data_IF_892877750431
#
_entry.id   IF_892877750431
#
_cell.length_a   1.000
_cell.length_b   1.000
_cell.length_c   1.000
_cell.angle_alpha   90.00
_cell.angle_beta   90.00
_cell.angle_gamma   90.00
#
_symmetry.space_group_name_H-M   'P 1'
#
loop_
_entity.id
_entity.type
_entity.pdbx_description
1 polymer ?
#
# COMPACT_ATOMS: atom_id res chain seq x y z
N UNK A 1 15.07 -4.28 -20.49
CA UNK A 1 15.60 -3.30 -20.97
C UNK A 1 16.91 -3.39 -20.38
N UNK A 2 18.00 -3.04 -21.47
CA UNK A 2 19.26 -2.97 -21.18
C UNK A 2 19.80 -1.48 -20.46
N UNK A 3 20.15 -1.50 -19.54
CA UNK A 3 20.57 0.07 -18.71
C UNK A 3 21.63 0.28 -19.84
N UNK A 4 21.45 1.48 -21.07
CA UNK A 4 22.71 2.43 -21.65
C UNK A 4 22.93 3.22 -20.35
N UNK A 5 24.21 2.90 -20.26
CA UNK A 5 25.21 3.78 -19.56
C UNK A 5 25.97 4.74 -20.57
N UNK A 6 25.27 5.94 -20.67
CA UNK A 6 25.81 7.09 -21.42
C UNK A 6 26.99 7.58 -20.77
N UNK A 7 28.29 7.43 -20.96
CA UNK A 7 29.36 8.69 -20.27
C UNK A 7 29.56 9.80 -20.91
N UNK A 8 29.47 11.50 -21.02
CA UNK A 8 29.96 11.87 -21.36
C UNK A 8 31.19 12.71 -20.86
N UNK A 9 31.97 13.11 -21.31
CA UNK A 9 33.44 13.70 -21.38
C UNK A 9 33.37 15.34 -22.02
N UNK A 10 33.28 15.64 -20.53
CA UNK A 10 33.15 17.18 -20.61
C UNK A 10 34.36 17.62 -21.14
N UNK A 11 35.19 18.93 -21.34
CA UNK A 11 36.40 19.95 -21.82
C UNK A 11 37.12 20.55 -20.78
N UNK A 12 36.47 19.83 -19.28
CA UNK A 12 37.04 20.05 -18.27
C UNK A 12 37.58 18.57 -17.86
N UNK A 13 38.10 17.40 -18.27
CA UNK A 13 38.15 16.09 -17.71
C UNK A 13 37.55 15.94 -16.54
N UNK A 14 36.33 16.47 -16.25
CA UNK A 14 34.97 15.51 -15.34
C UNK A 14 34.68 14.73 -15.83
N UNK A 15 34.53 13.19 -15.67
CA UNK A 15 33.86 12.26 -15.62
C UNK A 15 32.57 12.92 -14.93
N UNK A 16 31.39 13.43 -15.82
CA UNK A 16 30.08 13.06 -14.50
C UNK A 16 29.37 11.98 -14.99
N UNK A 17 28.86 11.25 -13.61
CA UNK A 17 27.56 10.39 -14.13
C UNK A 17 26.21 11.19 -14.14
N UNK A 18 25.67 10.99 -15.61
CA UNK A 18 24.50 10.92 -15.22
C UNK A 18 23.90 9.84 -14.77
N UNK A 19 23.19 9.37 -13.50
CA UNK A 19 22.42 8.69 -13.12
C UNK A 19 20.85 8.98 -13.65
N UNK A 20 20.27 8.01 -14.45
CA UNK A 20 18.72 7.82 -14.90
C UNK A 20 18.52 8.68 -13.47
N UNK A 21 17.40 9.33 -13.63
CA UNK A 21 16.67 9.52 -12.29
C UNK A 21 16.11 8.48 -11.70
N UNK A 22 16.22 8.38 -10.17
CA UNK A 22 15.44 7.51 -9.20
C UNK A 22 14.06 7.53 -10.05
N UNK A 23 13.36 6.13 -10.41
CA UNK A 23 12.49 5.62 -10.53
C UNK A 23 11.27 5.94 -9.41
N UNK A 24 10.17 6.57 -9.50
CA UNK A 24 9.51 6.43 -8.73
C UNK A 24 8.95 4.51 -8.07
N UNK A 25 9.69 4.49 -7.25
CA UNK A 25 9.21 3.08 -6.26
C UNK A 25 7.61 3.05 -6.37
N UNK A 26 6.78 4.29 -6.27
CA UNK A 26 5.81 4.52 -5.83
C UNK A 26 4.50 5.22 -6.88
N UNK A 27 3.65 5.21 -6.80
CA UNK A 27 3.14 6.17 -7.85
C UNK A 27 1.60 6.33 -7.41
N UNK A 28 0.67 7.30 -6.98
CA UNK A 28 -0.20 7.49 -6.76
C UNK A 28 -1.43 7.66 -7.97
N UNK A 29 -2.30 6.74 -7.81
CA UNK A 29 -3.24 7.74 -8.98
C UNK A 29 -4.99 7.87 -8.31
N UNK A 30 -4.48 9.19 -8.29
CA UNK A 30 -5.96 9.98 -7.67
C UNK A 30 -6.93 9.94 -8.90
N UNK A 31 -8.09 10.08 -8.28
CA UNK A 31 -9.43 9.65 -9.37
C UNK A 31 -10.37 8.84 -9.00
N UNK A 32 -11.20 8.70 -10.09
CA UNK A 32 -12.70 7.65 -10.19
C UNK A 32 -11.61 6.34 -9.88
N UNK A 33 -11.88 5.48 -8.93
CA UNK A 33 -11.33 4.04 -9.34
C UNK A 33 -11.34 3.37 -10.26
N UNK A 34 -13.10 3.68 -10.75
CA UNK A 34 -13.29 3.15 -12.48
C UNK A 34 -11.95 3.63 -13.47
N UNK A 35 -11.61 4.76 -12.94
CA UNK A 35 -10.84 5.39 -14.86
C UNK A 35 -9.54 5.19 -14.46
N UNK A 36 -8.96 5.28 -12.99
CA UNK A 36 -7.53 5.04 -12.77
C UNK A 36 -7.04 3.62 -12.67
N UNK A 37 -7.93 2.49 -11.87
CA UNK A 37 -7.31 1.07 -11.99
C UNK A 37 -6.23 0.67 -13.72
N UNK A 38 -7.32 1.17 -15.05
CA UNK A 38 -6.94 1.01 -16.02
C UNK A 38 -5.44 1.56 -16.11
N UNK A 39 -5.71 3.16 -16.06
CA UNK A 39 -4.70 3.77 -16.05
C UNK A 39 -3.49 3.41 -15.32
N UNK A 40 -3.66 3.13 -14.17
CA UNK A 40 -2.28 2.00 -13.24
C UNK A 40 -2.06 1.09 -13.90
N UNK A 41 -2.73 0.01 -14.05
CA UNK A 41 -2.15 -1.25 -14.96
C UNK A 41 -1.36 -0.68 -16.70
N UNK A 42 -1.92 0.26 -17.23
CA UNK A 42 -1.62 0.22 -18.45
C UNK A 42 -0.38 1.03 -18.33
N UNK A 43 0.14 1.79 -16.93
CA UNK A 43 1.18 2.27 -17.18
C UNK A 43 2.32 1.28 -16.30
N UNK A 44 1.68 -0.04 -16.32
CA UNK A 44 2.84 -1.22 -15.65
C UNK A 44 2.96 -1.13 -14.20
N UNK A 45 2.05 -0.29 -13.44
CA UNK A 45 2.22 -0.53 -11.96
C UNK A 45 1.54 -1.44 -11.27
N UNK A 46 1.82 -2.30 -10.41
CA UNK A 46 1.34 -3.24 -9.70
C UNK A 46 0.45 -2.21 -8.86
N UNK A 47 -1.16 -2.59 -8.58
CA UNK A 47 -1.91 -1.72 -7.60
C UNK A 47 -1.35 -2.36 -5.58
N UNK A 48 -1.27 -1.81 -5.19
CA UNK A 48 -1.19 -2.18 -3.44
C UNK A 48 -2.12 -2.87 -3.15
N UNK A 49 -2.05 -4.00 -2.30
CA UNK A 49 -3.19 -5.05 -1.28
C UNK A 49 -3.05 -4.00 -0.06
N UNK A 50 -4.36 -4.26 0.65
CA UNK A 50 -4.24 -3.72 2.09
C UNK A 50 -2.81 -3.91 2.74
N UNK A 51 -2.52 -5.42 3.12
CA UNK A 51 -0.96 -5.99 3.34
C UNK A 51 -0.33 -5.07 3.06
N UNK A 52 -0.11 -4.51 1.73
CA UNK A 52 1.26 -3.65 1.20
C UNK A 52 1.11 -2.30 1.77
N UNK A 53 -0.27 -1.65 1.78
CA UNK A 53 -0.29 -0.54 2.55
C UNK A 53 0.05 -0.86 3.87
N UNK A 54 -0.24 -1.79 4.72
CA UNK A 54 0.48 -1.73 6.02
C UNK A 54 1.90 -1.72 6.63
N UNK A 55 2.40 -2.53 5.56
CA UNK A 55 3.88 -2.56 5.30
C UNK A 55 4.50 -1.36 5.37
N UNK A 56 3.98 -0.73 4.31
CA UNK A 56 4.93 0.43 3.96
C UNK A 56 4.50 1.81 4.86
N UNK A 57 3.07 1.67 5.38
CA UNK A 57 3.34 2.52 6.84
C UNK A 57 4.40 2.27 7.57
N UNK A 58 4.31 1.25 8.02
CA UNK A 58 5.43 0.97 8.85
C UNK A 58 6.59 1.05 8.67
N UNK A 59 7.28 0.44 7.56
CA UNK A 59 8.46 1.04 6.80
C UNK A 59 9.21 2.32 7.16
N UNK A 60 8.26 3.41 6.87
CA UNK A 60 8.36 4.89 6.96
C UNK A 60 8.38 5.49 8.37
N UNK A 61 7.93 4.78 9.17
CA UNK A 61 7.58 5.15 10.30
C UNK A 61 8.88 5.35 11.45
N UNK A 62 9.86 5.18 11.12
CA UNK A 62 11.39 5.66 11.19
C UNK A 62 12.72 6.47 10.23
N UNK A 63 11.98 6.93 8.80
CA UNK A 63 12.24 7.33 8.33
C UNK A 63 12.05 9.10 8.45
N UNK A 64 11.79 9.36 6.86
CA UNK A 64 11.76 10.62 6.75
C UNK A 64 10.15 11.32 7.15
N UNK A 65 10.42 12.43 8.34
CA UNK A 65 8.80 12.45 8.18
C UNK A 65 7.68 12.94 7.68
N UNK A 66 8.41 13.63 6.82
CA UNK A 66 7.14 14.51 5.53
C UNK A 66 7.01 13.19 4.74
N UNK A 67 7.52 12.07 4.64
CA UNK A 67 7.47 10.36 3.56
C UNK A 67 6.15 9.62 4.96
N UNK A 68 6.58 10.00 6.31
CA UNK A 68 5.79 8.95 6.83
C UNK A 68 4.75 9.55 7.50
N UNK A 69 4.16 10.95 7.02
CA UNK A 69 3.20 11.77 7.29
C UNK A 69 2.34 11.63 6.10
N UNK A 70 3.01 11.35 4.96
CA UNK A 70 2.15 11.41 3.47
C UNK A 70 1.36 9.83 3.42
N UNK A 71 2.05 8.86 4.20
CA UNK A 71 1.83 7.42 4.28
C UNK A 71 0.56 7.58 5.38
N UNK A 72 0.63 8.00 6.50
CA UNK A 72 0.04 7.70 7.30
C UNK A 72 -1.17 8.70 7.68
N UNK A 73 -0.87 10.12 7.15
CA UNK A 73 -2.25 10.61 7.21
C UNK A 73 -3.22 10.62 5.86
N UNK A 74 -3.03 9.81 4.75
CA UNK A 74 -3.87 9.55 3.61
C UNK A 74 -4.19 8.44 3.35
N UNK A 75 -5.70 8.54 2.97
CA UNK A 75 -6.23 7.29 3.16
C UNK A 75 -5.70 6.24 1.80
N UNK A 76 -5.86 5.17 1.41
CA UNK A 76 -5.61 4.35 0.19
C UNK A 76 -6.74 3.67 -0.30
N UNK A 77 -7.73 3.39 -1.63
CA UNK A 77 -7.92 2.57 -1.81
C UNK A 77 -6.96 1.18 -2.36
N UNK A 78 -7.38 0.11 -2.10
CA UNK A 78 -6.62 -1.21 -2.86
C UNK A 78 -7.29 -1.78 -3.09
N UNK A 79 -6.54 -3.12 -4.08
CA UNK A 79 -6.81 -4.02 -5.14
C UNK A 79 -7.71 -5.40 -4.51
N UNK A 80 -7.55 -5.24 -2.55
CA UNK A 80 -9.07 -6.03 -2.07
C UNK A 80 -9.95 -5.67 -2.22
N UNK A 81 -10.66 -6.53 -2.41
CA UNK A 81 -12.52 -6.31 -2.07
C UNK A 81 -13.35 -7.17 -1.43
N UNK A 82 -14.00 -6.20 -0.96
CA UNK A 82 -15.03 -6.80 -0.27
C UNK A 82 -16.38 -6.89 -1.25
N UNK A 83 -16.86 -8.22 -1.37
CA UNK A 83 -17.81 -8.78 -2.19
C UNK A 83 -19.29 -9.02 -0.87
N UNK A 84 -20.49 -8.51 -1.98
CA UNK A 84 -21.66 -8.74 -0.69
C UNK A 84 -22.65 -9.61 -1.04
N UNK A 85 -23.22 -10.29 -0.12
CA UNK A 85 -24.31 -11.34 -0.95
C UNK A 85 -25.90 -10.40 -0.08
N UNK A 86 -26.91 -10.90 -0.92
CA UNK A 86 -27.99 -10.44 -0.34
C UNK A 86 -28.53 -10.70 0.87
N UNK A 87 -28.45 -11.80 1.28
CA UNK A 87 -28.49 -13.07 2.28
C UNK A 87 -27.77 -12.12 3.99
N UNK A 88 -27.14 -10.85 3.02
CA UNK A 88 -25.68 -10.19 4.16
C UNK A 88 -24.63 -10.72 4.54
N UNK A 89 -24.33 -11.72 3.82
CA UNK A 89 -22.54 -12.77 4.11
C UNK A 89 -21.80 -10.95 3.04
N UNK A 90 -20.50 -11.41 3.39
CA UNK A 90 -19.71 -10.92 2.55
C UNK A 90 -17.86 -11.61 2.99
N UNK A 91 -17.48 -11.55 1.32
CA UNK A 91 -16.23 -11.98 1.19
C UNK A 91 -15.39 -11.57 0.77
N UNK A 92 -14.27 -10.53 2.11
CA UNK A 92 -13.03 -10.56 1.36
C UNK A 92 -12.08 -11.48 0.63
N UNK A 93 -11.44 -10.23 -0.75
CA UNK A 93 -11.04 -11.17 -1.80
C UNK A 93 -10.25 -10.52 -1.95
N UNK A 94 -8.64 -10.87 -1.59
CA UNK A 94 -7.34 -10.62 -1.70
C UNK A 94 -6.59 -10.20 -2.87
N UNK A 95 -5.92 -9.42 -3.48
CA UNK A 95 -5.58 -9.26 -4.63
C UNK A 95 -6.32 -9.55 -5.92
N UNK A 96 -7.87 -8.79 -5.57
CA UNK A 96 -8.63 -9.26 -6.95
C UNK A 96 -8.34 -9.43 -8.25
N UNK A 97 -8.78 -10.19 -9.28
CA UNK A 97 -8.87 -9.72 -10.67
C UNK A 97 -9.65 -9.03 -10.93
N UNK A 98 -11.08 -9.36 -10.32
CA UNK A 98 -12.12 -8.38 -10.44
C UNK A 98 -11.66 -6.82 -10.21
N UNK A 99 -10.66 -6.83 -9.27
CA UNK A 99 -10.53 -5.20 -9.04
C UNK A 99 -9.71 -4.69 -10.20
N UNK A 100 -8.74 -5.36 -10.86
CA UNK A 100 -7.49 -4.86 -11.32
C UNK A 100 -8.42 -4.84 -13.00
N UNK A 101 -9.61 -5.73 -13.52
CA UNK A 101 -10.83 -5.05 -14.56
C UNK A 101 -11.48 -4.18 -14.35
N UNK A 102 -11.75 -3.54 -12.93
CA UNK A 102 -12.39 -2.36 -13.00
C UNK A 102 -12.21 -1.44 -14.02
N UNK A 103 -13.11 -0.97 -15.03
CA UNK A 103 -12.88 0.15 -15.93
C UNK A 103 -14.01 1.28 -15.92
N UNK A 104 -13.69 1.98 -16.98
CA UNK A 104 -15.22 2.90 -16.93
C UNK A 104 -16.39 2.47 -17.85
N UNK A 105 -16.36 1.28 -18.37
CA UNK A 105 -17.74 0.66 -18.64
C UNK A 105 -18.48 -0.68 -17.88
N UNK A 106 -17.45 -0.45 -16.09
CA UNK A 106 -18.25 -1.30 -15.32
C UNK A 106 -19.31 -1.05 -14.89
N UNK A 107 -20.18 -1.33 -14.96
CA UNK A 107 -21.61 -1.17 -14.28
C UNK A 107 -21.60 -0.88 -12.88
N UNK A 108 -21.60 0.42 -12.59
CA UNK A 108 -21.76 0.47 -11.45
C UNK A 108 -23.25 0.95 -10.67
N UNK A 109 -23.70 0.18 -9.70
CA UNK A 109 -24.71 0.91 -8.83
C UNK A 109 -24.56 0.90 -7.39
N UNK A 110 -24.95 2.09 -6.71
CA UNK A 110 -24.42 2.73 -5.76
C UNK A 110 -23.26 2.50 -5.53
N UNK A 111 -22.18 3.09 -6.14
CA UNK A 111 -21.14 3.50 -5.56
C UNK A 111 -20.32 2.12 -5.97
N UNK A 112 -20.73 0.57 -6.02
CA UNK A 112 -20.43 -1.02 -6.02
C UNK A 112 -20.56 -1.23 -7.56
N UNK A 113 -19.67 -2.59 -7.85
CA UNK A 113 -19.70 -3.23 -8.83
C UNK A 113 -20.76 -3.79 -8.91
N UNK A 114 -21.99 -4.26 -9.60
CA UNK A 114 -23.10 -5.49 -9.84
C UNK A 114 -21.93 -6.82 -9.80
N UNK A 115 -22.35 -8.35 -9.59
CA UNK A 115 -21.38 -9.18 -9.55
C UNK A 115 -22.79 -9.66 -11.35
N UNK A 116 -22.02 -10.65 -12.43
CA UNK A 116 -22.12 -10.58 -13.87
C UNK A 116 -23.74 -11.47 -13.27
N UNK A 117 -24.02 -12.63 -12.12
CA UNK A 117 -25.08 -13.41 -11.54
C UNK A 117 -24.98 -13.71 -10.29
N UNK A 118 -25.90 -14.70 -9.86
CA UNK A 118 -25.96 -14.92 -8.75
C UNK A 118 -24.63 -16.10 -8.11
N UNK A 119 -24.07 -16.88 -8.43
CA UNK A 119 -23.07 -17.99 -8.65
C UNK A 119 -21.86 -17.19 -8.45
N UNK A 120 -21.62 -16.46 -9.31
CA UNK A 120 -20.33 -15.55 -9.48
C UNK A 120 -19.87 -14.92 -8.01
N UNK A 121 -20.48 -14.49 -7.09
CA UNK A 121 -20.27 -14.76 -5.88
C UNK A 121 -19.85 -15.83 -4.89
N UNK A 122 -20.19 -16.82 -4.86
CA UNK A 122 -19.79 -18.48 -4.38
C UNK A 122 -18.73 -18.99 -5.11
N UNK A 123 -18.08 -18.10 -6.32
CA UNK A 123 -16.86 -18.88 -6.95
C UNK A 123 -15.74 -17.69 -6.61
N UNK A 124 -15.88 -16.79 -6.11
CA UNK A 124 -14.54 -15.99 -5.21
C UNK A 124 -14.24 -16.97 -4.36
N UNK A 125 -12.68 -16.66 -4.67
CA UNK A 125 -12.34 -17.18 -3.32
C UNK A 125 -11.30 -15.79 -2.57
N UNK A 126 -11.96 -16.41 -1.70
CA UNK A 126 -11.76 -15.18 -0.50
C UNK A 126 -12.50 -15.62 1.13
N UNK A 127 -11.82 -15.34 2.23
CA UNK A 127 -12.70 -15.58 3.42
C UNK A 127 -14.03 -14.63 3.42
N UNK A 128 -14.82 -15.75 3.81
CA UNK A 128 -16.41 -15.64 4.27
C UNK A 128 -16.26 -15.04 5.50
N UNK A 129 -17.33 -14.14 5.52
CA UNK A 129 -18.34 -13.96 6.57
C UNK A 129 -19.30 -13.96 6.86
N UNK A 130 -20.14 -14.57 8.03
CA UNK A 130 -21.59 -14.48 8.19
C UNK A 130 -22.13 -12.98 8.25
N UNK A 131 -23.43 -12.40 8.82
CA UNK A 131 -24.32 -11.93 8.63
C UNK A 131 -23.95 -11.75 10.65
N UNK A 132 -23.86 -12.55 11.48
CA UNK A 132 -23.85 -12.91 12.68
C UNK A 132 -22.08 -12.15 13.08
N UNK A 133 -21.36 -12.69 12.18
CA UNK A 133 -19.92 -12.05 12.41
C UNK A 133 -19.54 -10.70 12.61
N UNK A 134 -20.36 -10.62 11.34
CA UNK A 134 -20.57 -9.26 10.43
C UNK A 134 -20.83 -8.35 12.08
N UNK A 135 -22.13 -8.08 12.24
CA UNK A 135 -23.01 -7.71 13.69
C UNK A 135 -21.83 -7.73 14.56
N UNK A 136 -21.01 -8.93 15.04
CA UNK A 136 -20.02 -8.80 16.32
C UNK A 136 -18.92 -8.00 15.82
N UNK A 137 -17.69 -8.15 14.31
CA UNK A 137 -16.44 -7.74 14.03
C UNK A 137 -16.67 -6.25 13.15
N UNK A 138 -17.47 -5.68 12.55
CA UNK A 138 -17.81 -4.69 12.12
C UNK A 138 -19.11 -4.15 12.36
N UNK A 139 -18.85 -3.65 13.55
CA UNK A 139 -19.99 -2.46 14.30
C UNK A 139 -19.96 -0.69 13.68
N UNK A 140 -19.33 -0.26 12.77
CA UNK A 140 -19.09 0.61 11.99
C UNK A 140 -18.45 1.52 13.31
N UNK A 141 -17.82 0.87 14.19
CA UNK A 141 -17.23 1.99 15.36
C UNK A 141 -15.98 1.50 15.58
N UNK A 142 -15.14 2.56 15.95
CA UNK A 142 -13.42 2.46 16.45
C UNK A 142 -13.67 1.59 17.35
N UNK A 143 -12.51 0.37 17.29
CA UNK A 143 -12.01 -0.38 18.02
C UNK A 143 -11.16 0.17 18.86
N UNK A 144 -11.12 -0.91 20.44
CA UNK A 144 -9.72 -0.52 21.49
C UNK A 144 -8.71 -1.71 20.94
N UNK A 145 -7.58 -1.05 21.28
CA UNK A 145 -6.60 -2.37 20.69
C UNK A 145 -6.66 -3.76 20.58
N UNK A 146 -7.13 -4.02 22.39
CA UNK A 146 -7.53 -5.80 21.65
C UNK A 146 -8.49 -5.80 21.21
N UNK A 147 -9.68 -5.27 20.74
CA UNK A 147 -10.70 -5.60 19.39
C UNK A 147 -10.10 -5.36 18.24
N UNK A 148 -9.19 -4.81 18.19
CA UNK A 148 -8.31 -4.18 16.68
C UNK A 148 -7.70 -6.05 16.24
N UNK A 149 -6.65 -6.44 17.55
CA UNK A 149 -6.16 -7.38 17.90
C UNK A 149 -6.63 -8.64 17.21
N UNK A 150 -7.75 -9.19 18.08
CA UNK A 150 -8.87 -9.84 17.98
C UNK A 150 -10.01 -9.82 16.84
N UNK A 151 -9.82 -8.89 15.96
CA UNK A 151 -10.78 -9.20 14.67
C UNK A 151 -10.17 -9.30 13.44
N UNK A 152 -10.96 -10.40 13.15
CA UNK A 152 -10.21 -11.40 11.91
C UNK A 152 -11.17 -10.74 10.20
N UNK A 153 -11.41 -9.41 10.51
CA UNK A 153 -11.44 -9.05 9.47
C UNK A 153 -10.20 -8.26 9.20
N UNK A 154 -9.49 -7.62 9.87
CA UNK A 154 -8.23 -7.13 10.00
C UNK A 154 -7.42 -8.38 10.19
N UNK A 155 -7.31 -9.31 10.10
CA UNK A 155 -6.48 -10.23 10.47
C UNK A 155 -6.45 -11.10 9.12
N UNK A 156 -7.92 -10.72 7.61
CA UNK A 156 -7.91 -11.24 6.53
C UNK A 156 -7.36 -10.62 5.94
N UNK A 157 -7.20 -8.96 6.19
CA UNK A 157 -6.88 -7.84 5.20
C UNK A 157 -5.03 -7.97 5.37
N UNK A 158 -4.94 -7.95 6.53
CA UNK A 158 -3.46 -8.38 6.47
C UNK A 158 -2.46 -9.60 6.19
N UNK A 159 -3.74 -11.00 6.26
CA UNK A 159 -3.23 -11.74 5.60
C UNK A 159 -1.82 -12.26 6.22
N UNK A 160 -1.46 -12.16 7.69
CA UNK A 160 -0.08 -12.27 7.70
C UNK A 160 -0.49 -11.81 9.39
N UNK A 161 -0.48 -12.11 10.19
CA UNK A 161 -0.83 -12.66 11.51
C UNK A 161 0.27 -11.29 12.40
N UNK A 162 1.42 -11.46 12.02
CA UNK A 162 2.77 -10.57 12.70
C UNK A 162 2.24 -9.27 11.98
N UNK A 163 2.08 -9.27 10.54
CA UNK A 163 1.85 -7.75 10.79
C UNK A 163 0.10 -6.88 11.10
N UNK A 164 -0.62 -7.90 11.14
CA UNK A 164 -1.59 -7.16 11.74
C UNK A 164 -1.06 -7.16 12.87
N UNK A 165 -0.69 -7.51 13.94
CA UNK A 165 -0.10 -7.40 15.30
C UNK A 165 0.62 -6.19 15.08
N UNK A 166 1.77 -5.68 14.56
CA UNK A 166 2.28 -4.69 14.40
C UNK A 166 1.99 -3.36 14.30
N UNK A 167 1.04 -3.54 12.75
CA UNK A 167 0.03 -2.66 12.27
C UNK A 167 -0.40 -1.71 13.19
N UNK A 168 -1.57 -2.60 13.79
CA UNK A 168 -2.74 -2.63 15.26
C UNK A 168 -1.53 -1.63 16.23
N UNK A 169 -0.40 -2.09 16.85
CA UNK A 169 0.04 -1.53 18.00
C UNK A 169 0.69 -0.23 17.30
N UNK A 170 1.45 0.03 16.15
CA UNK A 170 1.81 1.24 15.89
C UNK A 170 0.75 2.16 15.18
N UNK A 171 -0.37 1.99 15.11
CA UNK A 171 -1.60 2.15 14.39
C UNK A 171 -2.03 3.32 15.72
N UNK A 172 -2.27 2.56 16.97
CA UNK A 172 -3.07 3.47 18.10
C UNK A 172 -1.59 3.73 19.21
N UNK A 173 -0.50 3.28 19.20
CA UNK A 173 0.47 4.79 19.41
C UNK A 173 0.21 5.43 18.63
N UNK A 174 0.60 5.85 17.33
CA UNK A 174 0.49 6.99 16.31
C UNK A 174 -0.58 7.84 16.44
N UNK A 175 -1.45 7.34 16.68
CA UNK A 175 -3.06 7.94 16.90
C UNK A 175 -3.06 8.70 17.91
N UNK A 176 -2.32 7.87 19.13
CA UNK A 176 -2.40 8.36 20.65
C UNK A 176 -1.44 9.62 20.71
N UNK A 177 -0.28 9.45 20.20
CA UNK A 177 0.78 10.58 20.23
C UNK A 177 0.07 11.55 19.04
N UNK A 178 -0.14 11.60 18.25
CA UNK A 178 -0.44 12.51 17.31
C UNK A 178 -1.86 13.66 17.38
N UNK A 179 -2.82 12.33 17.94
CA UNK A 179 -4.17 13.26 18.29
C UNK A 179 -4.93 12.65 19.17
N UNK A 180 -4.62 11.79 19.86
CA UNK A 180 -4.86 11.98 21.29
C UNK A 180 -6.20 10.30 21.42
N UNK A 181 -6.33 10.02 20.33
CA UNK A 181 -7.39 9.21 20.05
C UNK A 181 -6.55 7.88 20.93
N UNK A 182 -7.80 6.94 21.59
CA UNK A 182 -7.80 5.45 22.16
C UNK A 182 -8.52 4.71 21.34
N UNK A 183 -9.11 5.05 20.68
CA UNK A 183 -9.76 3.68 19.92
C UNK A 183 -9.60 4.30 18.17
N UNK A 184 -9.25 3.47 17.50
CA UNK A 184 -9.23 2.66 15.85
C UNK A 184 -9.47 2.00 15.18
N UNK A 185 -8.95 1.83 14.39
CA UNK A 185 -8.93 0.25 13.45
C UNK A 185 -10.24 -0.06 13.28
N UNK A 186 -11.65 0.74 12.89
CA UNK A 186 -13.03 0.72 12.87
C UNK A 186 -13.20 -0.55 11.77
N UNK A 187 -14.03 -1.19 11.37
CA UNK A 187 -14.51 -1.83 10.09
C UNK A 187 -16.07 -1.13 9.68
N UNK A 188 -16.09 -0.42 8.53
CA UNK A 188 -17.12 -0.11 7.89
C UNK A 188 -17.84 -0.66 6.82
N UNK A 189 -18.68 -0.97 6.39
CA UNK A 189 -19.20 -2.08 5.29
C UNK A 189 -20.26 -1.10 4.87
N UNK A 190 -20.99 -1.37 3.44
CA UNK A 190 -21.97 -0.87 2.46
C UNK A 190 -22.73 -1.33 3.12
N UNK A 191 -24.40 -0.92 3.03
CA UNK A 191 -25.62 -1.37 3.55
C UNK A 191 -26.02 -1.44 2.16
N UNK A 192 -25.80 -1.49 0.81
CA UNK A 192 -26.34 -2.11 -0.11
C UNK A 192 -26.14 -3.43 -0.66
N UNK A 193 -27.28 -4.15 -0.75
CA UNK A 193 -27.78 -5.91 -0.66
C UNK A 193 -28.68 -6.60 -1.58
N UNK A 194 -29.37 -5.17 -2.47
CA UNK A 194 -30.03 -6.17 -3.37
C UNK A 194 -29.76 -6.57 -4.30
N UNK A 195 -28.78 -7.22 -4.74
CA UNK A 195 -27.60 -7.86 -5.34
C UNK A 195 -26.36 -8.10 -5.31
N UNK A 196 -25.57 -9.35 -5.34
CA UNK A 196 -24.45 -9.65 -5.20
C UNK A 196 -23.62 -8.76 -5.98
N UNK A 197 -23.00 -7.75 -5.33
CA UNK A 197 -21.89 -6.72 -6.05
C UNK A 197 -20.52 -6.88 -4.84
N UNK A 198 -19.10 -6.02 -5.37
CA UNK A 198 -18.60 -5.79 -4.81
C UNK A 198 -17.98 -4.30 -4.80
N UNK A 199 -16.93 -3.93 -3.55
CA UNK A 199 -16.21 -2.63 -3.99
C UNK A 199 -14.91 -3.00 -3.67
N UNK A 200 -13.99 -1.87 -3.11
CA UNK A 200 -12.52 -1.99 -3.20
C UNK A 200 -12.20 -1.90 -1.32
N UNK A 201 -11.62 -1.95 -1.28
CA UNK A 201 -11.17 -1.84 0.35
C UNK A 201 -10.40 -0.47 0.43
N UNK A 202 -10.89 0.53 1.61
CA UNK A 202 -10.32 1.52 1.79
C UNK A 202 -9.48 1.17 3.12
N UNK A 203 -8.13 1.78 3.45
CA UNK A 203 -7.61 2.25 4.27
C UNK A 203 -7.58 3.30 4.50
N UNK A 204 -8.12 4.00 5.53
CA UNK A 204 -8.42 5.35 6.35
C UNK A 204 -7.32 6.02 7.15
N UNK A 205 -7.41 7.09 6.80
CA UNK A 205 -6.31 8.35 7.32
C UNK A 205 -6.12 8.16 9.07
N UNK A 206 -4.68 8.32 9.59
CA UNK A 206 -4.71 8.42 11.01
C UNK A 206 -5.94 8.85 11.89
N UNK A 207 -5.45 10.38 11.32
CA UNK A 207 -6.67 11.36 11.89
C UNK A 207 -8.16 11.44 11.88
N UNK A 208 -8.56 10.10 11.19
CA UNK A 208 -9.63 9.21 10.85
C UNK A 208 -9.69 7.86 11.32
N UNK A 209 -8.68 7.34 12.23
CA UNK A 209 -9.19 6.71 13.00
C UNK A 209 -9.08 5.26 11.98
N UNK A 210 -7.72 5.08 11.01
CA UNK A 210 -7.25 4.17 10.53
C UNK A 210 -8.22 3.42 10.28
N UNK A 211 -9.46 3.61 9.77
CA UNK A 211 -10.52 2.12 9.54
C UNK A 211 -9.85 1.25 8.68
N UNK A 212 -11.12 0.42 8.33
CA UNK A 212 -11.01 -0.44 7.28
C UNK A 212 -12.39 -0.14 6.25
N UNK A 213 -12.33 0.66 5.22
CA UNK A 213 -13.63 0.80 4.72
C UNK A 213 -13.94 0.17 3.49
N UNK A 214 -15.03 -0.62 3.56
CA UNK A 214 -15.50 -1.11 2.22
C UNK A 214 -16.70 -1.12 1.66
N UNK A 215 -17.02 0.52 2.44
CA UNK A 215 -18.38 1.23 1.67
C UNK A 215 -18.28 2.06 0.67
N UNK A 216 -16.86 2.36 0.51
CA UNK A 216 -16.56 3.95 -0.51
C UNK A 216 -16.90 3.30 -2.31
N UNK A 217 -17.86 4.57 -2.11
CA UNK A 217 -17.82 4.33 -3.76
C UNK A 217 -16.93 4.72 -4.65
N UNK A 218 -17.11 3.43 -6.06
CA UNK A 218 -16.08 3.54 -6.66
C UNK A 218 -15.83 4.72 -8.03
N UNK A 219 -16.89 5.16 -8.25
CA UNK A 219 -17.22 6.66 -8.99
C UNK A 219 -17.07 7.83 -8.67
N UNK A 220 -16.55 7.75 -6.96
CA UNK A 220 -16.35 8.98 -6.83
C UNK A 220 -15.10 9.86 -7.48
N UNK A 221 -14.99 11.04 -7.37
CA UNK A 221 -13.67 11.87 -7.93
C UNK A 221 -12.54 11.94 -6.86
N UNK A 222 -12.38 10.76 -5.87
CA UNK A 222 -11.99 11.15 -4.68
C UNK A 222 -11.10 9.60 -4.15
N UNK A 223 -10.95 8.64 -5.43
CA UNK A 223 -10.02 7.69 -5.03
C UNK A 223 -8.88 7.93 -5.18
N UNK A 224 -7.89 7.21 -4.51
CA UNK A 224 -6.55 6.89 -4.35
C UNK A 224 -6.17 5.69 -4.37
N UNK A 225 -5.60 5.42 -5.59
CA UNK A 225 -4.65 4.26 -5.59
C UNK A 225 -3.40 4.29 -5.36
N UNK A 226 -2.46 3.44 -5.12
CA UNK A 226 -1.49 3.55 -4.83
C UNK A 226 -0.48 2.24 -6.22
N UNK A 227 0.20 2.53 -7.12
CA UNK A 227 0.97 1.50 -8.11
C UNK A 227 2.29 1.18 -7.54
N UNK A 228 2.61 -0.17 -7.21
CA UNK A 228 4.20 0.08 -7.41
C UNK A 228 4.55 -0.46 -8.17
N UNK A 229 6.37 0.27 -8.91
CA UNK A 229 6.91 0.16 -9.80
C UNK A 229 7.58 -1.40 -10.04
N UNK A 230 7.54 -2.12 -11.85
CA UNK A 230 8.28 -2.90 -11.65
C UNK A 230 9.25 -3.61 -11.40
N UNK A 231 10.43 -2.10 -11.01
CA UNK A 231 11.52 -1.73 -10.54
C UNK A 231 11.71 -2.50 -8.84
N UNK A 232 10.52 -2.38 -8.12
CA UNK A 232 10.53 -2.72 -6.95
C UNK A 232 10.30 -4.25 -6.47
N UNK A 233 9.66 -5.21 -7.90
CA UNK A 233 9.72 -6.14 -7.53
C UNK A 233 10.90 -7.16 -7.91
N UNK A 234 11.77 -6.11 -8.62
CA UNK A 234 13.07 -7.35 -8.89
C UNK A 234 14.13 -6.83 -7.99
N UNK A 235 14.30 -5.50 -7.31
CA UNK A 235 15.20 -4.78 -6.52
C UNK A 235 14.78 -5.45 -5.02
N UNK A 236 15.83 -7.44 -4.99
CA UNK A 236 16.59 -7.90 -3.70
C UNK A 236 16.99 -5.93 -3.40
N UNK A 237 16.69 -6.06 -2.05
CA UNK A 237 17.44 -4.83 -1.35
C UNK A 237 18.56 -5.32 -1.79
N UNK A 238 19.15 -4.14 -2.53
CA UNK A 238 20.72 -4.07 -3.02
C UNK A 238 21.29 -3.55 -1.56
N UNK A 239 21.73 -3.98 -0.65
CA UNK A 239 22.30 -3.98 0.93
C UNK A 239 23.62 -2.78 0.22
N UNK A 240 22.96 -1.72 0.81
CA UNK A 240 24.14 -0.56 0.76
C UNK A 240 25.33 -1.45 0.92
N UNK A 241 25.83 -1.50 0.09
CA UNK A 241 27.46 -2.39 0.21
C UNK A 241 27.96 -0.87 1.72
N UNK A 242 28.71 -2.34 2.50
CA UNK A 242 29.18 -1.60 3.76
C UNK A 242 30.38 -0.53 3.05
N UNK A 243 30.51 0.21 4.26
CA UNK A 243 31.74 0.59 4.53
C UNK A 243 32.86 0.15 4.08
N UNK A 244 32.83 -0.96 4.24
CA UNK A 244 34.24 -2.06 4.01
C UNK A 244 34.01 -2.45 2.66
N UNK A 245 32.97 -3.01 2.22
CA UNK A 245 32.68 -3.38 0.65
C UNK A 245 33.02 -1.82 -0.38
N UNK A 246 32.57 -0.76 0.03
CA UNK A 246 33.03 0.24 -0.69
C UNK A 246 34.47 0.65 -0.76
N UNK A 247 35.28 0.46 0.30
CA UNK A 247 36.50 0.71 0.24
C UNK A 247 37.58 -0.57 -0.40
N UNK A 248 37.31 -1.59 -0.18
CA UNK A 248 37.97 -2.85 -0.58
C UNK A 248 37.88 -2.52 -2.51
N UNK A 249 36.68 -2.02 -3.03
CA UNK A 249 36.66 -1.69 -4.34
C UNK A 249 37.49 -0.12 -4.44
N UNK A 250 37.19 0.80 -3.51
CA UNK A 250 37.53 2.44 -4.00
C UNK A 250 39.43 2.38 -3.84
N UNK A 251 39.26 1.81 -2.87
CA UNK A 251 41.07 1.57 -2.32
C UNK A 251 42.01 1.64 -3.62
N UNK A 252 41.72 0.63 -4.82
CA UNK A 252 42.33 0.26 -5.96
C UNK A 252 42.25 1.10 -7.09
N UNK A 253 41.83 2.21 -6.73
CA UNK A 253 41.69 3.15 -7.57
C UNK A 253 42.18 4.54 -6.96
N UNK A 254 42.76 4.60 -6.14
CA UNK A 254 42.60 5.50 -5.25
C UNK A 254 44.42 5.45 -4.86
N UNK A 255 45.25 6.50 -4.92
CA UNK A 255 46.75 6.37 -4.25
C UNK A 255 46.54 6.16 -3.12
N UNK A 256 47.47 5.43 -2.68
CA UNK A 256 47.47 5.22 -1.39
C UNK A 256 47.71 6.06 -0.30
N UNK A 257 48.14 7.30 0.06
CA UNK A 257 47.99 8.42 0.40
C UNK A 257 46.90 9.48 0.61
N UNK A 258 45.53 8.95 0.33
CA UNK A 258 44.24 9.38 -0.58
C UNK A 258 43.49 8.58 0.28
N UNK A 259 43.50 7.23 0.66
CA UNK A 259 42.83 6.43 1.29
C UNK A 259 42.24 6.59 2.60
N UNK A 260 42.91 7.41 3.11
CA UNK A 260 42.33 7.86 4.57
C UNK A 260 41.41 8.97 4.43
N UNK A 261 41.75 9.67 3.54
CA UNK A 261 40.72 11.18 2.98
C UNK A 261 39.34 9.93 2.90
N UNK A 262 39.68 9.61 1.88
CA UNK A 262 38.15 9.10 1.64
C UNK A 262 37.44 7.96 2.06
N UNK A 263 38.04 7.42 3.02
CA UNK A 263 37.36 6.94 3.93
C UNK A 263 36.62 7.59 5.16
N UNK A 264 37.24 8.84 5.49
CA UNK A 264 36.41 9.88 6.42
C UNK A 264 35.54 10.66 5.64
N UNK A 265 35.53 10.93 4.32
CA UNK A 265 34.50 11.38 3.53
C UNK A 265 33.17 10.29 3.60
N UNK A 266 33.27 8.58 3.12
CA UNK A 266 32.27 8.14 3.01
C UNK A 266 32.21 7.89 4.33
N UNK A 267 32.50 7.69 5.58
CA UNK A 267 31.61 7.87 6.78
C UNK A 267 31.11 8.76 7.37
N UNK A 268 30.99 9.90 6.53
CA UNK A 268 30.50 11.13 6.87
C UNK A 268 28.63 10.66 6.56
N UNK A 269 28.93 10.06 4.87
CA UNK A 269 27.98 9.29 4.58
C UNK A 269 27.08 8.53 4.75
N UNK A 270 27.49 7.26 5.02
CA UNK A 270 27.23 6.12 6.18
C UNK A 270 26.77 6.33 7.76
N UNK A 271 26.01 7.66 7.58
CA UNK A 271 25.61 7.92 9.42
C UNK A 271 24.19 7.38 9.08
#
# INVERSE_FOLDING_TARGET
>A
MKKELKLTITEENKISLQLNNPVAVYKEFYGKNIDKMPELIASGFTPMTFADVMKRRLEVLGGNKDVADAWWDNYFDTVNIVAYHPDGRIKIVLDSQLAKEINPKSTVRNGSIVLPNTDAYEQLAGQEFTQKEIEKYAKSESLTLKQALSNPIWAALANDPKLHEEYAKATFKEAKEKYGFNNNLGVYLSGFKEVPNFRLWLSSRLNYNSDADGSNSLDYNYGRLVGVAPEAHGAEKIAMPTLEQIMNISSKYVAPVNVDALRKDLKGIYK
#
